data_IF_151608593804
#
_entry.id   IF_151608593804
#
_cell.length_a   1.000
_cell.length_b   1.000
_cell.length_c   1.000
_cell.angle_alpha   90.00
_cell.angle_beta   90.00
_cell.angle_gamma   90.00
#
_symmetry.space_group_name_H-M   'P 1'
#
loop_
_entity.id
_entity.type
_entity.pdbx_description
1 polymer ?
#
# COMPACT_ATOMS: atom_id res chain seq x y z
N UNK A 1 -7.12 40.82 3.49
CA UNK A 1 -6.22 41.41 2.56
C UNK A 1 -5.23 41.05 2.95
N UNK A 2 -4.26 39.90 1.85
CA UNK A 2 -3.07 40.33 1.75
C UNK A 2 -2.95 38.79 0.93
N UNK A 3 -3.02 39.23 -0.68
CA UNK A 3 -2.11 38.73 -1.75
C UNK A 3 -0.66 38.69 -1.44
N UNK A 4 0.34 37.53 -1.36
CA UNK A 4 1.16 37.36 -2.62
C UNK A 4 1.32 35.95 -2.30
N UNK A 5 1.50 35.44 -4.09
CA UNK A 5 1.54 34.47 -5.33
C UNK A 5 3.06 34.32 -5.05
N UNK A 6 3.73 33.28 -5.32
CA UNK A 6 4.38 32.73 -5.43
C UNK A 6 5.11 33.64 -6.90
N UNK A 7 6.25 34.34 -6.79
CA UNK A 7 7.16 34.87 -7.32
C UNK A 7 7.64 33.70 -8.70
N UNK A 8 7.71 34.03 -9.93
CA UNK A 8 8.16 33.22 -10.81
C UNK A 8 9.91 33.27 -11.20
N UNK A 9 10.76 33.99 -10.01
CA UNK A 9 11.97 34.51 -10.18
C UNK A 9 12.73 33.65 -9.31
N UNK A 10 13.39 32.24 -9.34
CA UNK A 10 14.37 31.62 -9.07
C UNK A 10 14.79 30.06 -9.79
N UNK A 11 14.20 29.96 -11.21
CA UNK A 11 14.08 28.92 -11.54
C UNK A 11 14.85 29.16 -12.54
N UNK A 12 15.97 29.73 -13.20
CA UNK A 12 17.13 30.10 -13.97
C UNK A 12 18.44 30.85 -13.27
N UNK A 13 19.20 29.46 -13.18
CA UNK A 13 20.53 29.50 -13.49
C UNK A 13 20.70 27.87 -13.62
N UNK A 14 21.71 27.36 -13.95
CA UNK A 14 22.20 25.75 -14.88
C UNK A 14 22.08 25.85 -16.41
N UNK A 15 21.92 26.25 -17.12
CA UNK A 15 22.33 25.82 -18.71
C UNK A 15 23.36 26.88 -19.26
N UNK A 16 24.27 26.16 -19.56
CA UNK A 16 24.97 26.71 -20.04
C UNK A 16 26.33 25.30 -20.40
N UNK A 17 26.51 25.11 -21.57
CA UNK A 17 27.35 25.18 -22.55
C UNK A 17 27.75 23.34 -22.58
N UNK A 18 28.38 23.05 -23.77
CA UNK A 18 29.08 22.37 -24.21
C UNK A 18 29.13 20.60 -24.30
N UNK A 19 28.87 20.06 -25.54
CA UNK A 19 29.42 18.71 -26.58
C UNK A 19 28.34 17.36 -26.53
N UNK A 20 28.57 17.34 -27.40
CA UNK A 20 28.00 16.17 -27.83
C UNK A 20 28.68 14.74 -27.67
N UNK A 21 28.24 13.82 -26.99
CA UNK A 21 28.34 12.88 -27.13
C UNK A 21 27.54 11.57 -27.54
N UNK A 22 27.78 11.11 -28.84
CA UNK A 22 27.08 9.79 -29.00
C UNK A 22 27.68 8.58 -28.35
N UNK A 23 26.96 8.20 -27.24
CA UNK A 23 27.11 6.65 -27.23
C UNK A 23 25.85 6.36 -26.69
N UNK A 24 24.98 5.31 -28.16
CA UNK A 24 24.66 4.07 -27.18
C UNK A 24 23.73 3.65 -26.46
N UNK A 25 22.00 3.44 -27.03
CA UNK A 25 21.26 2.55 -26.00
C UNK A 25 21.97 1.68 -25.19
N UNK A 26 21.43 2.59 -24.00
CA UNK A 26 21.22 2.03 -22.63
C UNK A 26 20.36 0.94 -21.79
N UNK A 27 19.55 0.37 -23.06
CA UNK A 27 18.27 -0.47 -22.01
C UNK A 27 18.71 -0.61 -20.36
N UNK A 28 18.65 -0.49 -19.80
CA UNK A 28 19.06 -0.23 -18.25
C UNK A 28 17.92 -1.97 -17.69
N UNK A 29 18.50 -2.95 -18.35
CA UNK A 29 18.14 -4.32 -17.43
C UNK A 29 18.44 -3.82 -16.48
N UNK A 30 17.75 -4.19 -15.20
CA UNK A 30 18.04 -4.13 -13.91
C UNK A 30 18.66 -5.52 -13.56
N UNK A 31 20.11 -5.16 -12.71
CA UNK A 31 21.28 -5.64 -12.44
C UNK A 31 20.71 -7.48 -12.05
N UNK A 32 21.12 -7.93 -12.72
CA UNK A 32 20.92 -9.89 -12.25
C UNK A 32 21.05 -10.47 -11.24
N UNK A 33 21.81 -9.04 -9.75
CA UNK A 33 22.13 -9.57 -9.25
C UNK A 33 20.48 -9.37 -8.03
N UNK A 34 19.41 -7.97 -8.19
CA UNK A 34 18.52 -8.54 -7.85
C UNK A 34 17.33 -9.59 -7.64
N UNK A 35 17.15 -9.94 -9.22
CA UNK A 35 17.05 -11.19 -9.43
C UNK A 35 17.32 -12.54 -8.53
N UNK A 36 18.52 -12.56 -8.57
CA UNK A 36 18.95 -13.85 -7.36
C UNK A 36 19.10 -13.35 -5.88
N UNK A 37 17.84 -12.68 -5.36
CA UNK A 37 17.22 -12.41 -4.09
C UNK A 37 15.62 -12.90 -4.01
N UNK A 38 15.04 -13.14 -4.89
CA UNK A 38 13.96 -13.24 -4.64
C UNK A 38 13.51 -15.08 -4.64
N UNK A 39 13.53 -15.46 -3.33
CA UNK A 39 13.49 -16.68 -3.11
C UNK A 39 12.17 -17.48 -2.61
N UNK A 40 11.42 -16.20 -1.98
CA UNK A 40 10.35 -16.49 -0.91
C UNK A 40 9.16 -16.42 -1.58
N UNK A 41 7.71 -17.40 -1.34
CA UNK A 41 6.50 -16.89 -1.30
C UNK A 41 5.90 -16.59 -0.83
N UNK A 42 5.61 -14.93 -1.25
CA UNK A 42 5.52 -14.00 -0.45
C UNK A 42 3.67 -13.58 -0.69
N UNK A 43 3.04 -13.60 0.43
CA UNK A 43 1.49 -12.71 0.50
C UNK A 43 1.69 -11.23 1.23
N UNK A 44 1.28 -10.76 -0.16
CA UNK A 44 0.63 -9.48 0.32
C UNK A 44 -0.94 -8.97 0.86
N UNK A 45 -0.85 -8.67 1.87
CA UNK A 45 -2.54 -8.17 2.20
C UNK A 45 -2.97 -7.29 2.25
N UNK A 46 -3.74 -6.61 1.34
CA UNK A 46 -4.22 -5.33 1.09
C UNK A 46 -4.84 -5.29 2.01
N UNK A 47 -5.38 -3.64 2.54
CA UNK A 47 -6.29 -3.53 3.78
C UNK A 47 -6.95 -2.03 3.17
N UNK A 48 -7.16 -0.88 4.12
CA UNK A 48 -7.07 0.34 3.49
C UNK A 48 -6.42 1.06 2.41
N UNK A 49 -4.71 0.32 2.12
CA UNK A 49 -4.39 1.07 1.37
C UNK A 49 -3.91 0.37 0.02
N UNK A 50 -5.33 0.66 -0.77
CA UNK A 50 -5.65 -0.16 -1.70
C UNK A 50 -4.62 0.42 -3.00
N UNK A 51 -3.12 0.45 -3.40
CA UNK A 51 -2.83 1.46 -4.34
C UNK A 51 -1.50 0.92 -4.44
N UNK A 52 -0.85 0.53 -5.77
CA UNK A 52 0.29 0.33 -6.48
C UNK A 52 0.98 1.27 -6.28
N UNK A 53 1.06 2.75 -6.45
CA UNK A 53 2.24 3.57 -6.25
C UNK A 53 1.89 4.25 -4.71
N UNK A 54 3.81 4.32 -4.26
CA UNK A 54 3.76 4.27 -3.22
C UNK A 54 3.21 3.61 -2.13
N UNK A 55 3.16 2.16 -2.39
CA UNK A 55 3.02 1.19 -1.21
C UNK A 55 4.49 0.79 -0.99
N UNK A 56 5.20 0.90 0.27
CA UNK A 56 6.49 0.38 1.06
C UNK A 56 5.82 -0.83 1.19
N UNK A 57 4.93 -1.53 1.71
CA UNK A 57 4.71 -3.03 1.85
C UNK A 57 4.42 -3.72 0.43
N UNK A 58 4.07 -3.22 -0.02
CA UNK A 58 3.72 -4.17 -1.65
C UNK A 58 5.36 -4.17 -2.00
N UNK A 59 6.19 -2.67 -1.72
CA UNK A 59 7.13 -3.03 -2.84
C UNK A 59 8.06 -3.92 -2.32
N UNK A 60 8.66 -3.72 -0.43
CA UNK A 60 8.67 -4.86 0.29
C UNK A 60 8.42 -6.60 -0.34
N UNK A 61 7.09 -6.74 -0.31
CA UNK A 61 6.90 -7.90 -0.72
C UNK A 61 7.62 -8.38 -2.31
N UNK A 62 6.95 -7.31 -3.35
CA UNK A 62 7.71 -7.37 -4.50
C UNK A 62 9.33 -7.64 -4.34
N UNK A 63 10.03 -7.16 -3.82
CA UNK A 63 11.31 -7.14 -3.88
C UNK A 63 11.90 -8.55 -3.13
N UNK A 64 11.01 -9.47 -2.37
CA UNK A 64 11.62 -10.83 -2.04
C UNK A 64 10.79 -11.86 -2.89
N UNK A 65 9.68 -11.85 -3.23
CA UNK A 65 9.31 -12.48 -3.76
C UNK A 65 9.50 -13.24 -5.26
N UNK A 66 9.59 -15.19 -4.76
CA UNK A 66 9.91 -15.48 -6.56
C UNK A 66 8.22 -16.25 -6.71
N UNK A 67 7.21 -15.83 -6.03
CA UNK A 67 5.88 -15.89 -6.36
C UNK A 67 4.94 -14.72 -5.59
N UNK A 68 4.20 -14.58 -6.22
CA UNK A 68 3.34 -13.26 -5.19
C UNK A 68 1.80 -13.29 -4.96
N UNK A 69 0.96 -13.56 -4.17
CA UNK A 69 -0.38 -13.38 -4.15
C UNK A 69 -0.43 -12.02 -3.58
N UNK A 70 -2.22 -11.40 -4.10
CA UNK A 70 -2.32 -10.39 -3.45
C UNK A 70 -3.52 -10.25 -3.34
N UNK A 71 -3.79 -10.45 -1.78
CA UNK A 71 -5.15 -10.58 -1.20
C UNK A 71 -5.58 -9.41 -0.62
N UNK A 72 -6.84 -9.55 -0.90
CA UNK A 72 -7.76 -8.49 -0.02
C UNK A 72 -8.78 -9.40 0.68
N UNK A 73 -9.09 -9.45 2.34
CA UNK A 73 -10.22 -9.57 2.93
C UNK A 73 -11.32 -8.97 2.89
N UNK A 74 -12.76 -9.41 2.59
CA UNK A 74 -13.54 -8.32 2.44
C UNK A 74 -14.49 -8.76 3.53
N UNK A 75 -14.34 -7.77 4.62
CA UNK A 75 -14.65 -8.35 5.95
C UNK A 75 -16.12 -7.77 6.47
N UNK A 76 -17.20 -8.37 6.94
CA UNK A 76 -18.44 -7.73 6.88
C UNK A 76 -19.03 -6.82 7.49
N UNK A 77 -17.66 -6.75 8.27
CA UNK A 77 -17.99 -5.45 9.63
C UNK A 77 -17.66 -4.15 8.56
N UNK A 78 -17.22 -3.86 7.39
CA UNK A 78 -16.88 -2.95 6.51
C UNK A 78 -17.95 -2.66 5.48
N UNK A 79 -18.61 -4.24 5.21
CA UNK A 79 -19.73 -3.71 4.05
C UNK A 79 -21.04 -3.90 5.03
N UNK A 80 -21.19 -3.36 6.76
CA UNK A 80 -22.14 -2.89 7.33
C UNK A 80 -22.03 -1.70 7.73
N UNK A 81 -20.96 -0.67 7.08
CA UNK A 81 -20.84 0.72 6.86
C UNK A 81 -22.16 1.18 5.95
N UNK A 82 -22.12 2.61 5.84
CA UNK A 82 -23.01 3.38 5.13
C UNK A 82 -23.12 2.85 3.20
N UNK A 83 -24.14 2.28 2.45
CA UNK A 83 -24.26 2.10 1.18
C UNK A 83 -23.27 3.06 0.33
N UNK A 84 -22.95 4.09 0.22
CA UNK A 84 -22.24 5.14 -0.51
C UNK A 84 -20.73 4.24 -0.07
N UNK A 85 -20.27 4.11 0.98
CA UNK A 85 -18.87 3.20 1.12
C UNK A 85 -18.44 2.19 1.28
N UNK A 86 -19.51 1.43 1.10
CA UNK A 86 -19.42 -0.41 0.41
C UNK A 86 -19.41 0.30 -0.97
N UNK A 87 -20.25 0.56 -2.13
CA UNK A 87 -20.24 1.28 -3.37
C UNK A 87 -19.02 1.63 -3.54
N UNK A 88 -18.38 2.80 -3.16
CA UNK A 88 -16.79 2.94 -3.42
C UNK A 88 -15.69 2.23 -3.01
N UNK A 89 -16.04 1.12 -1.78
CA UNK A 89 -14.78 0.41 -1.79
C UNK A 89 -14.76 -0.79 -2.72
N UNK A 90 -15.74 -1.09 -3.37
CA UNK A 90 -16.29 -2.26 -4.57
C UNK A 90 -15.44 -1.62 -6.03
N UNK A 91 -15.57 -0.11 -6.37
CA UNK A 91 -15.15 0.62 -6.98
C UNK A 91 -13.55 0.73 -6.88
N UNK A 92 -13.25 0.90 -5.68
CA UNK A 92 -11.54 0.85 -5.82
C UNK A 92 -10.76 -0.35 -5.78
N UNK A 93 -11.93 -1.23 -5.30
CA UNK A 93 -11.40 -3.20 -5.48
C UNK A 93 -11.21 -3.25 -6.95
N UNK A 94 -12.45 -3.12 -7.86
CA UNK A 94 -12.54 -3.44 -9.46
C UNK A 94 -11.01 -2.47 -10.08
N UNK A 95 -11.13 -1.35 -9.43
CA UNK A 95 -9.91 -0.42 -10.32
C UNK A 95 -8.58 -1.23 -10.03
N UNK A 96 -8.72 -1.63 -8.76
CA UNK A 96 -7.12 -2.31 -8.50
C UNK A 96 -6.95 -3.47 -9.28
N UNK A 97 -8.05 -4.39 -9.30
CA UNK A 97 -7.90 -5.89 -9.52
C UNK A 97 -7.53 -6.09 -11.22
N UNK A 98 -8.32 -4.55 -12.00
CA UNK A 98 -7.87 -3.92 -13.55
C UNK A 98 -6.05 -3.39 -13.41
N UNK A 99 -5.98 -2.51 -12.92
CA UNK A 99 -4.34 -2.41 -12.71
C UNK A 99 -3.45 -3.19 -12.44
N UNK A 100 -3.89 -4.84 -11.45
CA UNK A 100 -3.30 -5.84 -11.17
C UNK A 100 -3.21 -6.55 -12.66
N UNK A 101 -4.05 -6.71 -12.87
CA UNK A 101 -4.48 -7.50 -14.77
C UNK A 101 -3.64 -6.79 -15.63
N UNK A 102 -3.34 -5.51 -16.11
CA UNK A 102 -2.18 -4.91 -16.94
C UNK A 102 -1.09 -5.33 -16.31
N UNK A 103 -0.85 -6.01 -15.07
CA UNK A 103 0.85 -6.12 -15.01
C UNK A 103 1.06 -7.91 -14.88
N UNK A 104 -0.16 -8.41 -15.40
CA UNK A 104 0.14 -9.65 -15.32
C UNK A 104 -0.38 -10.69 -13.73
N UNK A 105 -1.05 -9.44 -12.87
CA UNK A 105 -1.48 -10.24 -11.79
C UNK A 105 -2.71 -10.21 -11.26
N UNK A 106 -3.02 -10.87 -9.94
CA UNK A 106 -4.72 -10.51 -10.25
C UNK A 106 -4.60 -10.66 -8.82
N UNK A 107 -5.93 -9.85 -8.19
CA UNK A 107 -6.42 -9.61 -6.76
C UNK A 107 -7.20 -10.73 -6.29
N UNK A 108 -6.89 -11.39 -5.52
CA UNK A 108 -7.28 -12.60 -4.49
C UNK A 108 -8.35 -11.57 -3.43
N UNK A 109 -9.67 -12.06 -4.05
CA UNK A 109 -10.82 -11.49 -2.61
C UNK A 109 -11.63 -12.70 -2.27
N UNK A 110 -11.27 -13.04 -0.47
CA UNK A 110 -11.86 -13.81 0.12
C UNK A 110 -13.39 -12.60 1.33
N UNK A 111 -14.06 -13.44 1.65
CA UNK A 111 -15.49 -12.53 2.31
C UNK A 111 -15.02 -13.52 3.59
N UNK A 112 -15.10 -12.82 5.04
CA UNK A 112 -15.44 -13.29 6.03
C UNK A 112 -13.94 -12.62 7.33
N UNK A 113 -13.61 -13.28 8.05
CA UNK A 113 -13.06 -12.59 8.84
C UNK A 113 -11.38 -13.41 8.61
N UNK A 114 -10.82 -12.41 8.84
CA UNK A 114 -9.76 -11.91 8.22
C UNK A 114 -8.38 -12.79 9.09
N UNK A 115 -8.99 -12.75 10.59
CA UNK A 115 -8.14 -13.40 11.76
C UNK A 115 -8.45 -15.59 11.47
N UNK A 116 -9.40 -15.37 10.98
CA UNK A 116 -9.50 -16.94 10.08
C UNK A 116 -8.92 -17.28 8.79
N UNK A 117 -9.15 -16.42 7.72
CA UNK A 117 -9.15 -16.59 6.11
C UNK A 117 -7.67 -16.65 6.46
N UNK A 118 -7.05 -15.60 6.55
CA UNK A 118 -5.36 -15.49 6.59
C UNK A 118 -4.54 -16.32 7.03
N UNK A 119 -4.90 -16.61 8.01
CA UNK A 119 -3.91 -17.56 8.00
C UNK A 119 -4.21 -19.33 8.41
N UNK A 120 -5.46 -19.11 7.48
CA UNK A 120 -6.00 -20.55 6.49
C UNK A 120 -5.02 -20.81 5.32
N UNK A 121 -5.17 -19.23 4.34
CA UNK A 121 -4.19 -19.41 3.07
C UNK A 121 -2.87 -19.29 3.67
N UNK A 122 -2.27 -18.47 4.10
CA UNK A 122 -0.63 -18.56 4.75
C UNK A 122 -0.18 -20.19 4.36
N UNK A 123 -1.33 -21.10 5.22
CA UNK A 123 -0.61 -22.43 5.75
C UNK A 123 -1.55 -23.49 4.22
N UNK A 124 -2.25 -22.62 3.17
CA UNK A 124 -2.50 -23.33 1.90
C UNK A 124 -1.47 -23.46 1.15
N UNK A 125 -1.60 -21.87 0.91
CA UNK A 125 -0.43 -21.66 -0.14
C UNK A 125 0.84 -21.59 0.39
N UNK A 126 1.40 -22.41 1.65
CA UNK A 126 2.75 -22.32 2.00
C UNK A 126 3.73 -21.14 2.02
N UNK A 127 2.78 -20.05 2.37
CA UNK A 127 3.64 -19.12 2.35
C UNK A 127 4.62 -18.75 2.91
N UNK A 128 6.00 -17.99 2.62
CA UNK A 128 7.00 -17.69 3.45
C UNK A 128 7.05 -16.44 4.21
N UNK A 129 6.13 -15.63 3.92
CA UNK A 129 6.53 -14.11 4.67
C UNK A 129 5.08 -13.62 3.89
N UNK A 130 4.33 -12.70 4.79
CA UNK A 130 3.37 -12.04 4.65
C UNK A 130 3.70 -10.81 4.51
N UNK A 131 2.82 -9.89 4.17
CA UNK A 131 3.47 -8.46 4.43
C UNK A 131 2.21 -7.13 4.32
N UNK A 132 1.79 -6.04 5.23
CA UNK A 132 0.84 -5.21 5.16
C UNK A 132 1.59 -4.08 5.34
N UNK A 133 0.39 -3.03 4.82
CA UNK A 133 0.25 -1.28 5.49
C UNK A 133 0.21 -1.17 7.20
N UNK A 134 0.71 -0.72 8.12
CA UNK A 134 -0.26 -0.22 9.12
C UNK A 134 -1.14 0.21 9.05
N UNK A 135 -2.48 -0.04 10.61
CA UNK A 135 -3.12 0.39 10.65
C UNK A 135 -3.47 1.20 12.33
N UNK A 136 -3.27 1.86 12.97
CA UNK A 136 -3.19 2.15 13.93
C UNK A 136 -4.84 2.02 14.90
N UNK A 137 -5.69 1.67 14.30
CA UNK A 137 -6.95 1.71 14.52
C UNK A 137 -7.64 0.37 15.76
N UNK A 138 -8.18 0.51 16.75
CA UNK A 138 -8.02 -0.56 18.33
C UNK A 138 -8.79 -1.84 17.54
N UNK A 139 -9.47 -1.63 15.98
CA UNK A 139 -9.95 -2.57 15.51
C UNK A 139 -8.53 -3.46 14.78
N UNK A 140 -7.70 -3.03 13.64
CA UNK A 140 -6.77 -3.59 13.35
C UNK A 140 -5.89 -3.84 14.28
N UNK A 141 -5.47 -3.32 15.14
CA UNK A 141 -4.59 -3.91 15.82
C UNK A 141 -4.67 -5.26 16.67
N UNK A 142 -6.26 -5.45 17.08
CA UNK A 142 -6.76 -6.77 17.11
C UNK A 142 -6.69 -7.28 16.33
N UNK A 143 -7.08 -7.57 15.22
CA UNK A 143 -6.68 -8.43 14.20
C UNK A 143 -5.70 -8.63 13.27
N UNK A 144 -4.63 -7.72 13.34
CA UNK A 144 -3.42 -7.84 13.08
C UNK A 144 -2.89 -8.74 14.43
N UNK A 145 -2.78 -8.37 15.62
CA UNK A 145 -2.45 -9.31 16.86
C UNK A 145 -2.27 -10.67 16.36
N UNK A 146 -3.76 -11.03 16.23
CA UNK A 146 -4.21 -12.35 15.84
C UNK A 146 -3.24 -12.95 15.01
N UNK A 147 -3.41 -12.51 13.36
CA UNK A 147 -3.19 -12.97 12.44
C UNK A 147 -1.70 -13.00 12.61
N UNK A 148 -0.78 -12.29 13.34
CA UNK A 148 0.57 -12.23 13.62
C UNK A 148 1.15 -13.51 14.76
N UNK A 149 0.52 -13.71 15.77
CA UNK A 149 0.31 -14.95 16.14
C UNK A 149 0.12 -16.33 15.36
N UNK A 150 -0.84 -16.23 14.99
CA UNK A 150 -1.18 -17.47 13.80
C UNK A 150 -0.07 -17.86 12.83
N UNK A 151 0.64 -16.89 12.16
CA UNK A 151 1.47 -16.42 11.06
C UNK A 151 2.67 -17.04 12.07
N UNK A 152 3.21 -16.15 13.05
CA UNK A 152 4.32 -16.94 13.99
C UNK A 152 4.11 -18.78 13.94
N UNK A 153 3.28 -18.81 14.59
CA UNK A 153 2.72 -20.43 14.54
C UNK A 153 3.14 -21.18 13.47
N UNK A 154 2.71 -20.95 12.30
CA UNK A 154 3.07 -21.31 11.12
C UNK A 154 4.63 -21.29 10.42
N UNK A 155 5.29 -20.32 11.51
CA UNK A 155 6.78 -20.28 10.62
C UNK A 155 6.93 -19.00 9.99
N UNK A 156 5.51 -18.31 9.44
CA UNK A 156 5.63 -17.42 8.32
C UNK A 156 6.25 -16.30 8.62
N UNK A 157 7.22 -15.62 8.32
CA UNK A 157 7.69 -14.22 8.69
C UNK A 157 6.85 -13.16 8.49
N UNK A 158 6.56 -12.38 9.30
CA UNK A 158 5.13 -11.06 9.09
C UNK A 158 6.25 -9.94 9.10
N UNK A 159 6.06 -8.80 7.97
CA UNK A 159 6.56 -7.71 7.94
C UNK A 159 5.67 -6.42 7.63
N UNK A 160 5.87 -5.39 8.79
CA UNK A 160 4.35 -4.22 8.60
C UNK A 160 5.36 -3.09 8.13
N UNK A 161 4.34 -2.38 7.41
CA UNK A 161 5.25 -0.83 7.45
C UNK A 161 3.99 0.29 7.66
N UNK A 162 4.89 1.43 8.07
CA UNK A 162 3.50 2.36 8.50
C UNK A 162 4.23 2.99 6.88
N UNK A 163 2.64 3.49 6.53
CA UNK A 163 2.86 4.48 5.03
C UNK A 163 1.83 5.06 5.10
N UNK A 164 0.65 5.31 6.44
CA UNK A 164 -0.01 6.60 6.33
C UNK A 164 0.31 7.68 7.03
N UNK A 165 1.42 7.91 7.24
CA UNK A 165 2.01 8.82 7.59
C UNK A 165 3.20 10.06 6.88
N UNK A 166 3.57 10.71 6.37
CA UNK A 166 5.07 11.43 6.13
C UNK A 166 5.73 11.44 7.33
N UNK A 167 5.42 11.07 8.47
CA UNK A 167 6.04 11.29 9.52
C UNK A 167 5.83 9.75 10.84
N UNK A 168 6.42 9.12 10.84
CA UNK A 168 5.62 8.32 11.91
C UNK A 168 5.45 8.91 12.97
N UNK A 169 4.49 8.66 13.94
CA UNK A 169 3.60 9.25 14.93
C UNK A 169 4.93 9.14 15.89
N UNK A 170 4.91 10.00 16.98
CA UNK A 170 5.64 10.66 17.99
C UNK A 170 7.22 11.08 17.19
N UNK A 171 7.42 10.47 15.57
CA UNK A 171 8.50 11.25 15.41
C UNK A 171 8.82 12.96 15.39
N UNK A 172 7.45 13.43 15.53
CA UNK A 172 7.69 15.07 15.97
C UNK A 172 7.57 15.13 17.20
N UNK A 173 8.06 15.83 17.97
CA UNK A 173 8.13 16.12 19.69
C UNK A 173 8.33 17.87 19.55
N UNK A 174 7.84 18.26 20.65
CA UNK A 174 7.65 19.86 21.36
C UNK A 174 9.35 19.65 22.01
N UNK A 175 9.70 20.85 22.25
CA UNK A 175 11.22 21.18 23.20
C UNK A 175 11.42 20.41 23.91
N UNK A 176 9.90 20.12 25.00
CA UNK A 176 9.61 19.41 25.99
C UNK A 176 9.51 17.55 25.82
N UNK A 177 9.64 17.35 24.52
CA UNK A 177 9.98 16.06 24.36
C UNK A 177 8.45 15.12 24.41
N UNK A 178 7.09 16.18 24.46
CA UNK A 178 5.55 15.40 24.65
C UNK A 178 5.32 15.88 22.98
N UNK A 179 4.15 14.92 23.02
CA UNK A 179 3.35 15.41 21.72
C UNK A 179 2.86 16.65 21.53
N UNK A 180 2.55 16.96 20.28
CA UNK A 180 2.30 18.74 20.15
C UNK A 180 0.69 18.71 20.31
N UNK A 181 0.20 19.48 21.23
CA UNK A 181 -1.13 20.10 21.47
C UNK A 181 -2.09 20.97 20.55
N UNK A 182 -1.42 22.13 19.55
CA UNK A 182 -2.05 23.24 18.80
C UNK A 182 -0.98 22.56 17.54
N UNK A 183 -1.80 23.26 16.36
CA UNK A 183 -1.65 22.76 14.99
C UNK A 183 -0.43 23.45 14.80
N UNK A 184 -0.71 24.96 14.79
CA UNK A 184 0.28 25.71 14.10
C UNK A 184 1.94 25.14 14.56
N UNK A 185 2.09 25.39 16.18
CA UNK A 185 3.71 24.61 16.51
C UNK A 185 4.01 23.26 15.51
N UNK A 186 2.97 22.01 15.64
CA UNK A 186 2.93 21.25 14.76
C UNK A 186 3.51 21.37 13.68
N UNK A 187 2.60 21.95 12.56
CA UNK A 187 3.37 22.34 10.84
C UNK A 187 3.88 22.74 10.82
N UNK A 188 4.56 24.00 11.96
CA UNK A 188 5.69 24.57 11.62
C UNK A 188 7.23 23.68 11.70
N UNK A 189 7.00 22.65 12.99
CA UNK A 189 8.26 21.81 12.91
C UNK A 189 7.85 20.34 11.95
N UNK A 190 6.40 19.84 11.55
CA UNK A 190 6.71 18.99 10.33
C UNK A 190 7.06 19.72 9.06
N UNK A 191 7.02 20.70 8.70
CA UNK A 191 7.38 21.66 7.41
C UNK A 191 9.06 21.46 7.49
N UNK A 192 9.57 21.72 8.86
CA UNK A 192 11.18 22.06 8.69
C UNK A 192 11.57 20.09 8.40
N UNK A 193 10.65 19.37 9.22
CA UNK A 193 11.11 18.19 9.05
C UNK A 193 11.17 17.61 7.26
N UNK A 194 10.20 18.20 6.72
CA UNK A 194 10.08 17.88 5.74
C UNK A 194 11.15 18.46 4.47
N UNK A 195 11.04 19.53 4.60
CA UNK A 195 11.85 20.55 3.52
C UNK A 195 13.87 19.39 4.20
N UNK A 196 13.60 19.38 5.57
CA UNK A 196 15.28 18.85 5.47
C UNK A 196 15.75 17.51 5.09
N UNK A 197 14.45 16.70 5.05
CA UNK A 197 14.70 14.93 4.67
C UNK A 197 13.58 14.67 4.21
N UNK A 198 13.20 15.13 3.22
CA UNK A 198 11.86 14.74 2.17
C UNK A 198 12.04 13.29 2.24
N UNK A 199 10.41 12.46 2.36
CA UNK A 199 10.68 11.21 2.14
C UNK A 199 10.54 10.78 0.68
N UNK A 200 11.49 9.74 0.67
CA UNK A 200 11.40 9.05 -0.86
C UNK A 200 9.67 8.17 -0.98
N UNK A 201 9.39 8.53 -2.45
CA UNK A 201 8.71 7.48 -2.49
C UNK A 201 8.65 6.29 -2.53
N UNK A 202 8.23 5.23 -2.25
CA UNK A 202 8.47 3.54 -2.41
C UNK A 202 8.46 3.36 -4.00
N UNK A 203 9.61 2.85 -4.64
CA UNK A 203 9.40 2.14 -6.17
C UNK A 203 8.71 1.22 -6.07
N UNK A 204 7.79 0.78 -6.91
CA UNK A 204 7.26 -0.98 -6.81
C UNK A 204 7.95 -1.36 -8.08
N UNK A 205 9.02 -2.78 -7.13
CA UNK A 205 9.82 -3.10 -8.48
C UNK A 205 8.53 -4.11 -9.19
N UNK A 206 9.17 -4.81 -10.41
CA UNK A 206 8.28 -5.71 -11.19
C UNK A 206 7.76 -7.05 -10.63
N UNK A 207 6.85 -7.27 -10.16
CA UNK A 207 6.03 -7.66 -9.54
C UNK A 207 6.33 -9.37 -10.09
N UNK A 208 6.64 -10.32 -9.24
CA UNK A 208 6.97 -12.21 -9.12
C UNK A 208 5.70 -12.50 -9.99
N UNK A 209 5.83 -13.70 -10.36
CA UNK A 209 4.52 -14.10 -11.02
C UNK A 209 3.76 -14.49 -9.95
N UNK A 210 2.72 -14.66 -10.40
CA UNK A 210 1.09 -14.89 -9.14
C UNK A 210 1.50 -16.85 -9.08
N UNK A 211 1.05 -16.87 -7.88
CA UNK A 211 0.92 -18.61 -7.40
C UNK A 211 -0.32 -19.11 -7.94
N UNK A 212 -0.46 -20.14 -8.93
CA UNK A 212 -1.60 -20.72 -9.62
C UNK A 212 -2.54 -21.11 -8.79
N UNK A 213 -2.19 -21.51 -7.55
CA UNK A 213 -3.61 -21.88 -7.40
C UNK A 213 -4.18 -20.77 -6.17
N UNK A 214 -3.57 -19.35 -6.02
CA UNK A 214 -4.16 -18.54 -5.49
C UNK A 214 -5.60 -17.82 -6.01
N UNK A 215 -6.65 -18.55 -5.83
CA UNK A 215 -7.72 -18.17 -6.48
C UNK A 215 -8.70 -17.39 -5.95
N UNK A 216 -9.30 -16.04 -5.85
CA UNK A 216 -10.40 -15.88 -4.95
C UNK A 216 -11.48 -15.84 -5.53
N UNK A 217 -12.55 -15.40 -4.45
CA UNK A 217 -13.75 -14.92 -5.57
C UNK A 217 -13.98 -13.59 -5.97
N UNK A 218 -14.86 -14.20 -7.23
CA UNK A 218 -15.33 -12.66 -8.26
C UNK A 218 -15.86 -11.44 -7.03
N UNK A 219 -15.32 -10.56 -7.54
CA UNK A 219 -15.80 -9.45 -7.03
C UNK A 219 -17.03 -9.67 -6.61
N UNK A 220 -17.62 -9.29 -5.68
CA UNK A 220 -19.06 -9.14 -5.32
C UNK A 220 -19.85 -7.65 -5.71
N UNK A 221 -20.61 -7.89 -6.34
CA UNK A 221 -21.65 -6.36 -7.23
C UNK A 221 -22.36 -5.69 -6.07
N UNK A 222 -22.73 -4.55 -5.94
CA UNK A 222 -23.58 -3.72 -5.80
C UNK A 222 -24.76 -4.41 -4.37
N UNK A 223 -25.41 -5.29 -5.79
CA UNK A 223 -26.49 -5.79 -5.87
C UNK A 223 -26.30 -7.32 -4.36
N UNK A 224 -25.69 -7.86 -4.89
CA UNK A 224 -25.07 -8.83 -3.99
C UNK A 224 -24.86 -8.60 -2.30
N UNK A 225 -24.25 -7.42 -2.36
CA UNK A 225 -23.95 -6.77 -0.91
C UNK A 225 -25.10 -6.28 -0.45
N UNK A 226 -26.16 -5.77 -0.66
CA UNK A 226 -27.63 -5.08 -0.88
C UNK A 226 -27.47 -3.64 -0.66
N UNK A 227 -26.37 -3.17 -1.29
CA UNK A 227 -26.07 -1.58 -1.48
C UNK A 227 -26.64 -0.67 -2.84
N UNK A 228 -26.84 -1.57 -3.85
CA UNK A 228 -27.14 -0.79 -4.76
C UNK A 228 -28.47 -0.06 -5.26
N UNK A 229 -29.14 -0.26 -4.19
CA UNK A 229 -30.38 0.96 -4.06
C UNK A 229 -30.33 2.39 -3.58
N UNK A 230 -28.95 2.93 -3.35
CA UNK A 230 -28.65 4.28 -3.37
C UNK A 230 -28.22 4.79 -4.43
N UNK A 231 -29.05 5.93 -4.31
CA UNK A 231 -28.62 7.10 -5.64
C UNK A 231 -27.65 8.08 -5.14
N UNK A 232 -26.73 8.05 -4.13
CA UNK A 232 -25.82 8.91 -4.08
C UNK A 232 -24.77 8.79 -5.12
N UNK A 233 -24.07 10.04 -5.54
CA UNK A 233 -23.47 10.07 -6.29
C UNK A 233 -21.51 10.06 -5.54
N UNK A 234 -20.88 9.11 -6.50
CA UNK A 234 -19.85 9.03 -5.71
C UNK A 234 -18.83 9.37 -6.50
N UNK A 235 -17.66 9.82 -6.00
CA UNK A 235 -16.36 10.40 -6.50
C UNK A 235 -15.39 9.29 -7.50
N UNK A 236 -14.69 9.68 -8.36
CA UNK A 236 -13.96 8.28 -9.42
C UNK A 236 -13.48 7.89 -7.87
N UNK A 237 -12.98 6.52 -8.44
CA UNK A 237 -12.25 5.53 -7.67
C UNK A 237 -10.89 5.94 -7.55
N UNK A 238 -10.63 6.98 -7.50
CA UNK A 238 -8.89 7.97 -7.42
C UNK A 238 -8.23 7.26 -8.87
#
# INVERSE_FOLDING_TARGET
>A
MCRRWISRAQAARLFGGCQEILLTSALAAAPLSEMSQRSERVVHWFRSDLRLRDNRALAAAAGRARELVLLYVLDDRLLRSSPPRARYLLAILERLARELAERGQRLVVERGDARVLVPRRLREWRAERITWGRDPSPYALRRDAAVRRAADALGVAVEEHDDRAVCEPGALRTKSGGAFRVYTPFRNAWWARFESDPPALARLPRLAPPLAEAQGLALPDAAALGVAGDATALPPAG
#
